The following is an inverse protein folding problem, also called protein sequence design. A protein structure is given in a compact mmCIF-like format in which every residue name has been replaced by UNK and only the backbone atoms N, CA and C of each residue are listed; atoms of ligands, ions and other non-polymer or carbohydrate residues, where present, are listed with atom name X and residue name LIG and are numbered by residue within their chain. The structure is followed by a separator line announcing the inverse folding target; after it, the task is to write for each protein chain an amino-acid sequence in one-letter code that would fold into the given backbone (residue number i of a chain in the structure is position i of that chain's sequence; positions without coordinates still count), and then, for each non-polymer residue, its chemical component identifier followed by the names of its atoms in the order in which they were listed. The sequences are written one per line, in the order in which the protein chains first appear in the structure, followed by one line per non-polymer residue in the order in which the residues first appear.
data_IF_849354082765
#
_entry.id   IF_849354082765
#
_cell.length_a   1.000
_cell.length_b   1.000
_cell.length_c   1.000
_cell.angle_alpha   90.00
_cell.angle_beta   90.00
_cell.angle_gamma   90.00
#
_symmetry.space_group_name_H-M   'P 1'
#
loop_
_entity.id
_entity.type
_entity.pdbx_description
1 polymer ?
#
# COMPACT_ATOMS: atom_id res chain seq x y z
N UNK A 1 -16.00 19.06 10.94
CA UNK A 1 -15.76 20.52 10.13
C UNK A 1 -14.39 20.78 11.08
N UNK A 2 -13.83 20.43 12.79
CA UNK A 2 -12.86 20.84 12.45
C UNK A 2 -11.99 19.70 12.31
N UNK A 3 -12.73 18.23 12.84
CA UNK A 3 -11.63 16.99 12.52
C UNK A 3 -11.08 17.14 11.17
N UNK A 4 -12.03 17.33 10.23
CA UNK A 4 -11.27 17.26 8.79
C UNK A 4 -9.80 18.79 8.66
N UNK A 5 -10.45 19.54 9.37
CA UNK A 5 -9.59 21.06 9.43
C UNK A 5 -8.32 20.03 9.93
N UNK A 6 -8.03 19.72 11.08
CA UNK A 6 -6.85 19.07 11.35
C UNK A 6 -6.45 18.33 11.03
N UNK A 7 -7.28 16.99 10.21
CA UNK A 7 -6.54 16.00 9.61
C UNK A 7 -5.94 17.09 8.24
N UNK A 8 -6.41 17.66 7.49
CA UNK A 8 -5.71 18.34 6.04
C UNK A 8 -4.04 18.98 7.08
N UNK A 9 -4.08 19.45 8.40
CA UNK A 9 -2.78 20.14 8.50
C UNK A 9 -2.01 19.45 8.59
N UNK A 10 -2.42 18.38 9.46
CA UNK A 10 -1.67 17.19 9.89
C UNK A 10 -0.63 16.57 8.39
N UNK A 11 -1.73 15.78 7.60
CA UNK A 11 -1.66 15.71 6.20
C UNK A 11 -0.64 16.59 5.29
N UNK A 12 -0.81 17.55 5.58
CA UNK A 12 0.19 18.41 4.14
C UNK A 12 1.62 18.47 5.07
N UNK A 13 1.59 18.61 6.65
CA UNK A 13 2.87 18.31 6.87
C UNK A 13 3.68 17.06 6.57
N UNK A 14 2.89 15.96 6.76
CA UNK A 14 3.55 14.24 6.64
C UNK A 14 3.25 14.04 4.69
N UNK A 15 3.35 14.98 3.69
CA UNK A 15 3.31 14.88 2.57
C UNK A 15 4.79 15.61 2.02
N UNK A 16 5.05 15.92 2.82
CA UNK A 16 7.29 15.95 2.93
C UNK A 16 7.61 15.07 3.72
N UNK A 17 7.16 13.73 3.86
CA UNK A 17 7.70 12.54 4.04
C UNK A 17 8.03 11.65 2.90
N UNK A 18 8.70 10.39 3.17
CA UNK A 18 8.77 9.46 2.45
C UNK A 18 8.11 7.90 2.70
N UNK A 19 7.95 7.57 1.87
CA UNK A 19 7.61 5.90 1.98
C UNK A 19 8.84 5.43 1.60
N UNK A 20 9.18 4.15 2.12
CA UNK A 20 10.40 3.14 1.96
C UNK A 20 9.11 1.66 2.00
N UNK A 21 9.92 1.18 1.06
CA UNK A 21 9.92 -0.83 0.83
C UNK A 21 10.80 -1.40 0.71
N UNK A 22 10.42 -2.49 2.02
CA UNK A 22 11.62 -3.33 2.00
C UNK A 22 11.35 -4.70 1.79
N UNK A 23 11.47 -5.26 0.68
CA UNK A 23 11.27 -6.88 0.19
C UNK A 23 12.06 -8.31 0.73
N UNK A 24 11.43 -9.27 1.74
CA UNK A 24 12.19 -10.24 2.08
C UNK A 24 11.25 -11.18 1.11
N UNK A 25 12.40 -11.83 0.31
CA UNK A 25 11.82 -12.85 -0.85
C UNK A 25 11.96 -14.22 0.32
N UNK A 26 10.88 -14.95 0.12
CA UNK A 26 10.48 -16.13 0.67
C UNK A 26 10.92 -17.04 -0.22
N UNK A 27 11.66 -18.36 -0.90
CA UNK A 27 11.87 -19.31 -1.09
C UNK A 27 10.86 -20.32 -0.82
N UNK A 28 9.51 -20.35 -0.99
CA UNK A 28 9.32 -21.76 -0.92
C UNK A 28 9.18 -22.36 -2.61
N UNK A 29 9.60 -23.19 -3.04
CA UNK A 29 9.34 -24.80 -4.00
C UNK A 29 8.30 -25.32 -3.40
N UNK A 30 7.24 -24.57 -4.18
CA UNK A 30 6.11 -25.70 -4.64
C UNK A 30 5.59 -25.82 -5.86
N UNK A 31 5.12 -26.89 -6.24
CA UNK A 31 4.90 -27.80 -8.02
C UNK A 31 3.81 -26.25 -8.73
N UNK A 32 3.60 -25.40 -8.55
CA UNK A 32 2.98 -23.96 -9.22
C UNK A 32 3.38 -23.32 -8.77
N UNK A 33 4.74 -22.00 -9.51
CA UNK A 33 5.65 -21.53 -9.57
C UNK A 33 5.14 -19.85 -9.01
N UNK A 34 3.55 -20.02 -8.18
CA UNK A 34 3.57 -18.11 -7.53
C UNK A 34 4.88 -18.31 -6.36
N UNK A 35 5.57 -16.78 -6.06
CA UNK A 35 6.20 -16.44 -4.97
C UNK A 35 5.51 -15.40 -4.29
N UNK A 36 5.49 -16.22 -2.81
CA UNK A 36 4.92 -14.65 -2.24
C UNK A 36 6.67 -14.44 -1.26
N UNK A 37 6.00 -12.64 -1.40
CA UNK A 37 7.52 -12.11 -1.14
C UNK A 37 6.61 -11.35 -0.21
N UNK A 38 7.41 -11.11 1.07
CA UNK A 38 6.95 -10.43 2.72
C UNK A 38 7.32 -9.07 2.37
N UNK A 39 6.58 -7.94 2.62
CA UNK A 39 7.19 -6.74 2.60
C UNK A 39 6.99 -5.92 3.95
N UNK A 40 7.90 -4.99 4.47
CA UNK A 40 7.89 -3.78 5.64
C UNK A 40 7.24 -2.70 4.56
N UNK A 41 6.47 -1.79 4.83
CA UNK A 41 6.30 -0.81 4.19
C UNK A 41 6.42 0.21 5.21
N UNK A 42 6.78 1.90 4.95
CA UNK A 42 7.39 2.27 6.44
C UNK A 42 7.14 3.86 5.34
N UNK A 43 6.87 4.91 6.65
CA UNK A 43 6.71 5.84 6.38
C UNK A 43 7.05 6.63 7.17
N UNK A 44 7.64 7.59 6.37
CA UNK A 44 9.13 8.41 7.10
C UNK A 44 8.84 9.85 7.09
N UNK A 45 8.30 10.74 8.35
CA UNK A 45 8.68 12.06 8.29
C UNK A 45 9.57 12.84 8.00
N UNK A 46 9.62 14.19 7.20
CA UNK A 46 10.89 14.49 6.92
C UNK A 46 12.08 15.08 7.75
N UNK A 47 11.61 14.69 9.03
CA UNK A 47 12.33 14.93 10.13
C UNK A 47 13.49 13.76 10.48
N UNK A 48 12.88 12.58 9.86
CA UNK A 48 13.16 11.36 9.89
C UNK A 48 12.80 10.25 11.26
N UNK A 49 11.31 10.82 11.58
CA UNK A 49 10.99 9.76 12.23
C UNK A 49 9.79 8.76 11.19
N UNK A 50 10.04 7.64 12.16
CA UNK A 50 8.75 7.00 11.73
C UNK A 50 7.81 6.79 12.52
N UNK A 51 6.86 6.97 11.57
CA UNK A 51 5.29 7.71 11.90
C UNK A 51 4.25 6.69 11.64
N UNK A 52 4.71 5.96 10.28
CA UNK A 52 3.39 4.60 10.08
C UNK A 52 4.35 3.79 9.83
N UNK A 53 3.56 2.43 9.49
CA UNK A 53 4.08 1.84 8.77
C UNK A 53 2.97 -0.16 8.58
N UNK A 54 3.40 -0.47 7.90
CA UNK A 54 2.70 -2.22 7.55
C UNK A 54 3.58 -3.04 7.56
N UNK A 55 3.18 -4.43 7.53
CA UNK A 55 3.51 -5.27 6.72
C UNK A 55 2.27 -6.06 5.96
N UNK A 56 3.09 -6.57 4.85
CA UNK A 56 2.11 -6.84 4.09
C UNK A 56 3.23 -7.90 3.05
N UNK A 57 2.57 -8.53 1.95
CA UNK A 57 2.68 -9.34 1.08
C UNK A 57 2.20 -9.48 -0.80
N UNK A 58 2.78 -9.37 -1.35
CA UNK A 58 2.75 -9.98 -2.88
C UNK A 58 2.76 -11.10 -3.49
N UNK A 59 1.84 -12.00 -4.19
CA UNK A 59 1.53 -13.08 -4.81
C UNK A 59 1.50 -12.50 -6.53
N UNK A 60 2.05 -12.94 -7.35
CA UNK A 60 1.63 -12.10 -8.43
C UNK A 60 1.07 -10.85 -8.84
N UNK A 61 0.39 -10.46 -9.13
CA UNK A 61 -0.12 -8.67 -9.71
C UNK A 61 -1.00 -8.49 -8.06
N UNK A 62 -0.96 -9.25 -7.12
CA UNK A 62 -1.72 -9.06 -6.12
C UNK A 62 -0.95 -8.63 -5.07
N UNK A 63 -1.26 -7.50 -4.15
CA UNK A 63 -0.77 -7.19 -2.55
C UNK A 63 -2.00 -7.18 -1.53
N UNK A 64 -1.71 -7.88 -0.29
CA UNK A 64 -2.11 -7.74 0.62
C UNK A 64 -1.96 -7.40 2.00
N UNK A 65 -2.61 -6.77 2.55
CA UNK A 65 -2.11 -5.69 3.95
C UNK A 65 -2.10 -6.60 4.84
N UNK A 66 -1.78 -7.12 6.10
CA UNK A 66 -1.39 -7.91 7.08
C UNK A 66 -1.75 -7.11 8.36
N UNK A 67 -0.64 -5.99 8.71
CA UNK A 67 -1.29 -5.28 9.63
C UNK A 67 -0.26 -3.72 9.54
N UNK A 68 -0.67 -3.02 10.19
CA UNK A 68 -0.31 -1.80 10.42
C UNK A 68 -0.42 -0.74 11.70
N UNK A 69 0.49 -0.18 11.64
CA UNK A 69 0.73 1.33 12.71
C UNK A 69 0.35 2.17 12.37
N UNK A 70 0.55 3.67 13.15
CA UNK A 70 0.87 4.74 13.17
C UNK A 70 0.93 5.50 14.60
N UNK A 71 2.03 6.54 14.48
CA UNK A 71 2.24 7.21 15.89
C UNK A 71 1.61 9.12 15.68
N UNK A 72 1.30 8.69 14.51
CA UNK A 72 0.52 10.73 14.62
C UNK A 72 -0.45 10.57 13.88
N UNK A 73 -1.27 11.38 13.69
CA UNK A 73 -2.98 12.16 13.10
C UNK A 73 -2.59 11.61 12.04
N UNK A 74 -3.20 11.25 10.99
CA UNK A 74 -3.06 11.31 9.52
C UNK A 74 -1.99 10.07 8.93
N UNK A 75 -0.88 10.13 9.74
CA UNK A 75 0.00 9.42 9.19
C UNK A 75 -0.30 8.28 8.72
N UNK A 76 -0.97 7.38 9.06
CA UNK A 76 -2.03 6.15 8.43
C UNK A 76 -2.28 6.43 7.34
N UNK A 77 -3.26 7.22 6.94
CA UNK A 77 -4.18 7.61 5.91
C UNK A 77 -2.75 8.24 4.64
N UNK A 78 -2.11 9.25 5.28
CA UNK A 78 -0.52 9.43 4.06
C UNK A 78 0.13 8.36 3.42
N UNK A 79 0.21 7.63 4.55
CA UNK A 79 0.87 5.88 4.70
C UNK A 79 0.23 5.01 3.44
N UNK A 80 -1.03 4.73 3.66
CA UNK A 80 -1.82 4.39 2.71
C UNK A 80 -2.04 4.78 0.81
N UNK A 81 -1.86 6.25 1.40
CA UNK A 81 -2.70 6.60 0.01
C UNK A 81 -0.99 6.84 -0.85
N UNK A 82 0.19 6.60 0.27
CA UNK A 82 1.30 6.58 -0.74
C UNK A 82 1.80 5.30 -0.84
N UNK A 83 1.37 3.94 -0.59
CA UNK A 83 1.55 2.90 -1.32
C UNK A 83 0.59 2.35 -2.14
N UNK A 84 -0.94 2.81 -2.07
CA UNK A 84 -1.65 3.07 -3.30
C UNK A 84 -1.13 3.36 -4.42
N UNK A 85 -0.68 4.52 -4.74
CA UNK A 85 0.71 4.90 -5.68
C UNK A 85 1.69 4.18 -6.26
N UNK A 86 2.22 3.66 -5.06
CA UNK A 86 3.43 2.83 -5.37
C UNK A 86 3.21 1.30 -5.81
N UNK A 87 1.92 0.73 -5.68
CA UNK A 87 1.28 -0.17 -5.77
C UNK A 87 0.72 0.19 -7.33
N UNK A 88 0.23 0.79 -7.91
CA UNK A 88 0.06 1.26 -9.23
C UNK A 88 0.84 1.56 -10.41
N UNK A 89 1.93 2.06 -9.61
CA UNK A 89 3.58 2.01 -10.12
C UNK A 89 4.28 0.77 -10.94
N UNK A 90 3.85 -0.45 -9.54
CA UNK A 90 4.27 -1.46 -9.57
C UNK A 90 3.53 -2.38 -10.18
N UNK A 91 2.76 -2.21 -11.34
CA UNK A 91 1.47 -3.12 -11.93
C UNK A 91 0.36 -3.85 -11.17
N UNK A 92 0.17 -3.01 -9.85
CA UNK A 92 -0.90 -4.27 -8.64
C UNK A 92 -1.98 -4.29 -9.49
N UNK A 93 -3.03 -5.09 -9.38
CA UNK A 93 -3.94 -5.23 -9.97
C UNK A 93 -5.36 -5.55 -9.11
N UNK A 94 -4.74 -5.25 -7.34
CA UNK A 94 -5.88 -5.48 -6.15
C UNK A 94 -4.84 -4.97 -5.48
N UNK A 95 -5.36 -4.74 -4.49
CA UNK A 95 -5.22 -4.45 -2.98
C UNK A 95 -5.83 -4.57 -2.03
N UNK A 96 -5.54 -6.00 -1.60
CA UNK A 96 -6.80 -6.41 -0.44
C UNK A 96 -6.05 -6.24 0.95
N UNK A 97 -7.10 -5.18 1.09
CA UNK A 97 -6.93 -4.72 2.70
C UNK A 97 -7.79 -5.82 3.59
N UNK A 98 -8.08 -6.97 3.50
CA UNK A 98 -8.44 -7.98 4.47
C UNK A 98 -9.78 -7.41 4.96
N UNK A 99 -10.46 -7.48 6.44
CA UNK A 99 -11.75 -7.60 6.53
C UNK A 99 -12.52 -6.31 6.38
N UNK A 100 -13.77 -6.17 6.04
CA UNK A 100 -14.53 -4.60 5.88
C UNK A 100 -13.96 -3.45 7.18
N UNK A 101 -14.12 -2.60 7.00
CA UNK A 101 -13.96 -1.17 8.07
C UNK A 101 -14.67 0.24 7.36
N UNK A 102 -15.23 0.35 7.98
CA UNK A 102 -15.56 1.96 7.42
C UNK A 102 -15.25 2.85 6.81
N UNK A 103 -13.80 2.91 7.53
CA UNK A 103 -12.68 3.95 7.12
C UNK A 103 -12.04 3.58 5.57
N UNK A 104 -12.11 2.15 5.37
CA UNK A 104 -11.72 1.78 4.00
C UNK A 104 -12.64 2.19 3.00
N UNK A 105 -13.84 1.92 3.39
CA UNK A 105 -15.04 2.27 1.77
C UNK A 105 -14.64 3.58 1.51
N UNK A 106 -14.35 4.52 2.77
CA UNK A 106 -13.88 6.18 2.22
C UNK A 106 -12.94 6.52 1.85
N UNK A 107 -11.89 5.22 1.36
CA UNK A 107 -11.00 5.36 0.52
C UNK A 107 -11.22 4.99 -0.70
N UNK A 108 -12.38 4.06 -1.30
CA UNK A 108 -12.56 3.77 -2.66
C UNK A 108 -12.58 2.19 -2.67
N UNK A 109 -12.46 1.46 -1.18
CA UNK A 109 -12.59 -0.08 -1.18
C UNK A 109 -13.96 -0.59 -1.39
N UNK A 110 -13.46 -1.65 -1.96
CA UNK A 110 -15.38 -2.42 -2.67
C UNK A 110 -15.22 -3.27 -1.61
N UNK A 111 -15.96 -3.92 -0.83
CA UNK A 111 -15.98 -5.04 -0.62
C UNK A 111 -16.68 -6.57 -2.04
N UNK A 112 -16.00 -7.63 -1.99
CA UNK A 112 -15.77 -8.38 -2.37
C UNK A 112 -16.59 -9.75 -1.93
N UNK A 113 -17.40 -10.34 -2.78
CA UNK A 113 -17.93 -11.67 -2.32
C UNK A 113 -16.54 -12.85 -1.95
N UNK A 114 -16.79 -13.41 -1.12
CA UNK A 114 -15.21 -14.48 -0.84
C UNK A 114 -15.21 -15.66 -2.38
N UNK A 115 -16.36 -15.82 -3.17
CA UNK A 115 -15.90 -16.19 -4.56
C UNK A 115 -15.21 -15.69 -5.03
N UNK A 116 -15.87 -14.58 -5.23
CA UNK A 116 -15.31 -13.38 -6.46
C UNK A 116 -13.72 -13.49 -5.98
N UNK A 117 -13.80 -13.29 -4.46
CA UNK A 117 -12.10 -12.58 -4.37
C UNK A 117 -11.46 -14.44 -4.40
N UNK A 118 -11.88 -15.10 -4.30
CA UNK A 118 -10.87 -16.50 -4.33
C UNK A 118 -10.42 -16.59 -5.69
N UNK A 119 -11.58 -16.05 -6.72
CA UNK A 119 -11.69 -16.35 -8.24
C UNK A 119 -10.61 -15.53 -8.57
N UNK A 120 -10.35 -14.04 -8.37
CA UNK A 120 -9.69 -12.91 -8.70
C UNK A 120 -8.53 -13.39 -8.26
N UNK A 121 -7.73 -13.88 -6.71
CA UNK A 121 -6.57 -14.50 -6.36
C UNK A 121 -5.93 -15.30 -7.04
N UNK A 122 -6.59 -15.98 -7.38
CA UNK A 122 -6.02 -17.42 -8.26
C UNK A 122 -5.67 -17.15 -9.82
N UNK A 123 -6.68 -15.82 -10.23
CA UNK A 123 -6.13 -15.40 -11.42
C UNK A 123 -4.86 -14.18 -11.28
N UNK A 124 -5.12 -13.82 -10.45
CA UNK A 124 -3.84 -12.50 -10.10
C UNK A 124 -2.62 -13.43 -9.75
N UNK A 125 -2.66 -14.23 -8.88
CA UNK A 125 -1.19 -15.05 -8.78
C UNK A 125 -0.46 -15.29 -9.20
N UNK A 126 -0.67 -16.02 -10.64
CA UNK A 126 -0.23 -16.01 -11.55
C UNK A 126 0.80 -15.23 -12.60
N UNK A 127 0.27 -14.26 -12.73
CA UNK A 127 0.46 -13.11 -13.26
C UNK A 127 1.90 -12.68 -13.13
N UNK A 128 2.70 -11.66 -13.47
CA UNK A 128 3.78 -11.41 -13.44
C UNK A 128 4.13 -10.87 -11.76
N UNK A 129 5.35 -10.62 -11.13
CA UNK A 129 5.35 -10.68 -9.69
C UNK A 129 5.68 -8.68 -9.77
N UNK A 130 5.00 -8.08 -8.73
CA UNK A 130 5.14 -6.87 -8.61
C UNK A 130 6.57 -6.36 -8.43
N UNK A 131 7.07 -5.48 -9.11
CA UNK A 131 8.40 -4.74 -9.15
C UNK A 131 8.34 -3.53 -8.32
N UNK A 132 9.06 -3.23 -7.48
CA UNK A 132 9.26 -2.04 -6.81
C UNK A 132 10.23 -1.01 -6.89
N UNK A 133 11.26 -1.54 -7.59
CA UNK A 133 12.54 -1.14 -8.08
C UNK A 133 13.34 -0.92 -6.51
N UNK A 134 14.81 -0.55 -7.12
CA UNK A 134 15.93 -0.22 -5.52
C UNK A 134 15.54 0.90 -5.10
N UNK A 135 14.79 2.21 -5.75
CA UNK A 135 14.43 3.42 -5.19
C UNK A 135 13.60 3.29 -4.34
N UNK A 136 12.34 2.12 -4.19
CA UNK A 136 11.44 1.80 -3.28
C UNK A 136 11.79 1.68 -1.67
N UNK A 137 13.65 1.04 -1.93
CA UNK A 137 14.07 1.14 -0.41
C UNK A 137 14.98 2.13 -0.19
N UNK A 138 14.98 3.16 -0.81
CA UNK A 138 16.26 4.36 -0.32
C UNK A 138 15.10 5.48 -0.10
N UNK A 139 13.81 5.11 -0.68
CA UNK A 139 12.47 6.07 -0.10
C UNK A 139 11.85 6.98 -1.32
N UNK A 140 10.59 6.93 -1.76
CA UNK A 140 9.98 7.88 -2.54
C UNK A 140 9.28 8.62 -2.11
N UNK A 141 9.19 10.09 -2.61
CA UNK A 141 8.18 11.39 -1.93
C UNK A 141 7.16 10.53 -1.96
N UNK A 142 6.40 10.73 -0.57
CA UNK A 142 4.66 10.39 -0.44
C UNK A 142 4.03 11.50 -1.35
N UNK A 143 4.70 12.54 -1.63
CA UNK A 143 3.49 13.51 -2.64
C UNK A 143 3.79 13.13 -3.69
N UNK A 144 4.84 12.68 -4.43
CA UNK A 144 4.19 11.97 -5.47
C UNK A 144 4.32 10.93 -5.94
N UNK A 145 3.99 10.21 -5.21
CA UNK A 145 2.98 8.85 -5.21
C UNK A 145 1.46 8.93 -5.23
N UNK A 146 1.14 9.72 -4.31
CA UNK A 146 0.05 10.52 -3.90
C UNK A 146 -0.56 10.64 -5.01
N UNK A 147 -0.09 11.96 -5.73
CA UNK A 147 -0.33 12.22 -6.94
C UNK A 147 -0.14 11.20 -8.08
N UNK A 148 -0.22 9.86 -8.39
CA UNK A 148 -0.12 8.86 -9.01
C UNK A 148 -2.05 8.42 -8.61
N UNK A 149 -1.83 8.14 -7.24
CA UNK A 149 -3.61 8.07 -7.69
C UNK A 149 -4.87 9.10 -7.80
N UNK A 150 -4.19 10.54 -7.63
CA UNK A 150 -4.97 11.03 -7.99
C UNK A 150 -5.10 11.28 -9.32
N UNK A 151 -4.19 11.66 -10.39
CA UNK A 151 -4.26 11.23 -11.88
C UNK A 151 -5.00 9.73 -12.02
N UNK A 152 -4.94 9.13 -11.42
CA UNK A 152 -5.38 7.33 -12.12
C UNK A 152 -7.38 7.56 -11.80
N UNK A 153 -7.65 8.62 -10.87
CA UNK A 153 -8.85 8.39 -10.50
C UNK A 153 -9.96 9.38 -11.20
N UNK A 154 -8.88 10.45 -12.19
CA UNK A 154 -9.36 11.21 -13.06
C UNK A 154 -9.25 10.60 -14.49
N UNK A 155 -9.31 9.32 -14.51
CA UNK A 155 -10.04 8.50 -15.85
C UNK A 155 -11.27 7.87 -15.47
#
# INVERSE_FOLDING_TARGET
PAHCQALRGSIAKLTGGCLRMCSVRHKEGGAHGCRAEIHSVEMWASDGRLVAGELGFSCGALYTSLTGFYTEDGAGTVQMLALGGLLIRAGCQCWDLGMEMKYKSGLGAEELDRKDFISLQRRLRVEPQLTFGALASDGLPAAELISLIVASKAL
#
